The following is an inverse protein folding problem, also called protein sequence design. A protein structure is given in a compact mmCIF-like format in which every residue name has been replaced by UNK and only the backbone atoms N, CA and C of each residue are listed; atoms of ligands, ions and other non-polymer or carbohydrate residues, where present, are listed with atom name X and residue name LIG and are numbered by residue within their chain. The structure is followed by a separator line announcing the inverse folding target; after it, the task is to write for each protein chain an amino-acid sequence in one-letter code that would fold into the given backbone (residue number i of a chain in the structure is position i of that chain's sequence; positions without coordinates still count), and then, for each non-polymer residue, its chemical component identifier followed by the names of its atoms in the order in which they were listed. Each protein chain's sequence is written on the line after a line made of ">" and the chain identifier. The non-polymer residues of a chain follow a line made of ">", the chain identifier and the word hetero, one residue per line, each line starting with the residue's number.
data_IF_761194907079
#
_entry.id   IF_761194907079
#
_cell.length_a   1.000
_cell.length_b   1.000
_cell.length_c   1.000
_cell.angle_alpha   90.00
_cell.angle_beta   90.00
_cell.angle_gamma   90.00
#
_symmetry.space_group_name_H-M   'P 1'
#
loop_
_entity.id
_entity.type
_entity.pdbx_description
1 polymer ?
#
# COMPACT_ATOMS: atom_id res chain seq x y z
N UNK A 1 55.90 5.14 4.67
CA UNK A 1 56.66 5.87 3.33
C UNK A 1 55.36 5.71 1.93
N UNK A 2 54.90 6.91 1.57
CA UNK A 2 54.72 7.06 0.51
C UNK A 2 53.32 6.85 -0.38
N UNK A 3 52.00 7.05 -1.29
CA UNK A 3 52.09 8.49 -1.64
C UNK A 3 50.58 8.37 -2.23
N UNK A 4 49.68 9.48 -1.63
CA UNK A 4 49.38 10.31 -2.98
C UNK A 4 48.39 9.82 -4.15
N UNK A 5 46.76 9.86 -3.69
CA UNK A 5 46.27 10.88 -4.61
C UNK A 5 45.39 10.34 -6.26
N UNK A 6 44.33 10.35 -6.61
CA UNK A 6 43.76 10.54 -7.90
C UNK A 6 42.09 10.58 -8.21
N UNK A 7 42.02 11.89 -8.00
CA UNK A 7 40.85 12.58 -8.90
C UNK A 7 41.07 12.86 -9.95
N UNK A 8 39.93 12.18 -10.68
CA UNK A 8 39.47 12.83 -12.05
C UNK A 8 37.74 12.81 -12.12
N UNK A 9 37.48 14.29 -12.55
CA UNK A 9 35.97 14.55 -12.88
C UNK A 9 35.95 13.97 -14.43
N UNK A 10 34.51 13.91 -14.80
CA UNK A 10 34.26 13.64 -16.46
C UNK A 10 33.13 13.75 -16.56
N UNK A 11 32.81 14.92 -16.85
CA UNK A 11 31.67 15.74 -17.57
C UNK A 11 31.86 15.19 -19.02
N UNK A 12 30.14 14.84 -19.64
CA UNK A 12 30.52 16.14 -20.94
C UNK A 12 28.72 15.43 -21.46
N UNK A 13 28.49 16.48 -21.78
CA UNK A 13 26.68 16.34 -22.56
C UNK A 13 27.41 16.62 -23.53
N UNK A 14 25.76 15.74 -24.29
CA UNK A 14 25.49 16.66 -25.63
C UNK A 14 24.01 16.10 -26.01
N UNK A 15 22.97 16.91 -26.39
CA UNK A 15 21.83 16.57 -26.98
C UNK A 15 22.37 16.12 -28.77
N UNK A 16 21.46 15.53 -29.24
CA UNK A 16 21.83 16.21 -30.90
C UNK A 16 20.22 15.52 -30.86
N UNK A 17 19.29 16.22 -30.95
CA UNK A 17 17.85 15.90 -31.74
C UNK A 17 17.28 17.06 -32.85
N UNK A 18 17.92 16.87 -34.28
CA UNK A 18 16.70 17.54 -35.58
C UNK A 18 16.38 16.48 -36.51
N UNK A 19 16.01 16.71 -37.50
CA UNK A 19 15.29 17.90 -37.88
C UNK A 19 13.85 17.86 -37.84
N UNK A 20 12.88 18.27 -38.56
CA UNK A 20 11.77 18.87 -39.06
C UNK A 20 11.69 18.21 -40.79
N UNK A 21 10.35 18.41 -40.77
CA UNK A 21 10.19 18.66 -42.30
C UNK A 21 8.49 17.86 -42.21
N UNK A 22 7.56 18.53 -42.51
CA UNK A 22 7.12 19.26 -43.86
C UNK A 22 5.61 17.90 -44.30
N UNK A 23 4.94 18.54 -44.44
CA UNK A 23 3.98 18.45 -46.21
C UNK A 23 2.63 19.03 -45.86
N UNK A 24 1.97 20.32 -46.18
CA UNK A 24 1.32 20.67 -46.37
C UNK A 24 0.39 20.31 -47.87
N UNK A 25 -0.58 19.49 -47.73
CA UNK A 25 -1.83 20.07 -49.00
C UNK A 25 -2.92 20.35 -48.30
N UNK A 26 -3.96 21.46 -48.26
CA UNK A 26 -4.33 21.65 -49.21
C UNK A 26 -5.69 20.90 -50.29
N UNK A 27 -6.87 20.89 -49.39
CA UNK A 27 -8.43 20.83 -50.56
C UNK A 27 -9.23 21.07 -49.64
N UNK A 28 -10.07 22.58 -49.14
CA UNK A 28 -11.36 22.68 -50.01
C UNK A 28 -12.11 21.91 -49.78
N UNK A 29 -13.54 21.59 -49.58
CA UNK A 29 -14.57 22.21 -50.09
C UNK A 29 -15.88 21.39 -49.36
N UNK A 30 -17.18 22.25 -49.58
CA UNK A 30 -18.25 22.08 -49.12
C UNK A 30 -18.95 22.10 -47.76
N UNK A 31 -19.39 23.39 -47.46
CA UNK A 31 -20.64 23.26 -46.79
C UNK A 31 -21.57 22.95 -47.18
N UNK A 32 -22.46 22.02 -46.69
CA UNK A 32 -24.33 21.84 -46.78
C UNK A 32 -24.32 20.86 -45.88
N UNK A 33 -25.37 21.21 -45.22
CA UNK A 33 -26.68 20.32 -44.58
C UNK A 33 -26.62 19.34 -43.42
N UNK A 34 -26.63 19.75 -42.79
CA UNK A 34 -27.46 18.59 -41.12
C UNK A 34 -27.97 19.53 -40.15
N UNK A 35 -28.62 20.76 -40.06
CA UNK A 35 -29.03 21.27 -38.74
C UNK A 35 -30.96 20.37 -38.53
N UNK A 36 -30.91 18.94 -39.09
CA UNK A 36 -32.39 18.74 -38.92
C UNK A 36 -32.42 17.54 -38.94
N UNK A 37 -31.71 16.99 -37.43
CA UNK A 37 -32.33 16.18 -36.49
C UNK A 37 -31.85 16.35 -35.17
N UNK A 38 -32.18 17.64 -34.95
CA UNK A 38 -33.23 17.60 -32.93
C UNK A 38 -34.39 17.27 -33.03
N UNK A 39 -33.91 15.79 -32.72
CA UNK A 39 -35.52 15.18 -32.08
C UNK A 39 -35.90 13.74 -32.52
N UNK A 40 -34.75 13.57 -31.88
CA UNK A 40 -35.19 11.71 -31.45
C UNK A 40 -34.62 10.76 -29.79
N UNK A 41 -35.76 11.32 -28.97
CA UNK A 41 -35.65 10.31 -27.82
C UNK A 41 -34.79 10.77 -26.30
N UNK A 42 -35.43 11.61 -25.96
CA UNK A 42 -35.12 11.78 -24.54
C UNK A 42 -35.84 10.31 -23.88
N UNK A 43 -34.91 9.56 -23.86
CA UNK A 43 -35.48 8.48 -22.72
C UNK A 43 -33.43 7.98 -22.51
N UNK A 44 -33.32 8.69 -21.64
CA UNK A 44 -33.10 8.26 -20.53
C UNK A 44 -32.62 9.33 -19.35
N UNK A 45 -33.47 9.68 -18.93
CA UNK A 45 -33.34 11.06 -17.77
C UNK A 45 -33.82 10.70 -16.19
N UNK A 46 -33.98 9.19 -16.17
CA UNK A 46 -34.86 8.16 -14.74
C UNK A 46 -34.20 7.43 -15.21
N UNK A 47 -33.44 6.62 -14.97
CA UNK A 47 -32.98 4.86 -14.54
C UNK A 47 -31.96 4.91 -13.57
N UNK A 48 -31.82 5.18 -12.43
CA UNK A 48 -30.71 5.31 -11.54
C UNK A 48 -29.87 3.80 -11.14
N UNK A 49 -31.15 2.81 -11.07
CA UNK A 49 -30.78 1.10 -11.26
C UNK A 49 -29.45 0.92 -12.34
N UNK A 50 -28.91 1.35 -13.16
CA UNK A 50 -27.98 1.44 -14.49
C UNK A 50 -26.37 1.37 -14.03
N UNK A 51 -26.11 1.78 -12.65
CA UNK A 51 -24.74 2.65 -11.95
C UNK A 51 -24.41 1.42 -10.07
N UNK A 52 -25.54 0.92 -10.35
CA UNK A 52 -25.31 -0.27 -8.76
C UNK A 52 -24.19 -1.50 -9.37
N UNK A 53 -23.08 -1.22 -9.08
CA UNK A 53 -21.59 -2.00 -8.92
C UNK A 53 -22.25 -2.75 -7.74
N UNK A 54 -22.07 -4.51 -8.24
CA UNK A 54 -22.47 -5.57 -7.03
C UNK A 54 -20.82 -5.98 -6.99
N UNK A 55 -20.76 -6.77 -5.60
CA UNK A 55 -19.41 -7.12 -4.81
C UNK A 55 -19.65 -8.16 -4.58
N UNK A 56 -18.68 -8.90 -5.13
CA UNK A 56 -18.79 -10.63 -4.46
C UNK A 56 -17.92 -10.25 -2.99
N UNK A 57 -18.83 -10.79 -1.61
CA UNK A 57 -18.36 -10.82 -0.82
C UNK A 57 -16.66 -11.42 0.41
N UNK A 58 -16.65 -12.74 -0.81
CA UNK A 58 -15.86 -13.04 -0.34
C UNK A 58 -14.10 -12.76 -1.29
N UNK A 59 -14.68 -12.80 -2.79
CA UNK A 59 -13.71 -12.96 -3.66
C UNK A 59 -13.09 -11.17 -4.23
N UNK A 60 -14.48 -10.22 -3.75
CA UNK A 60 -14.19 -9.00 -3.98
C UNK A 60 -14.05 -8.57 -5.23
N UNK A 61 -14.55 -9.34 -6.36
CA UNK A 61 -14.82 -8.98 -7.53
C UNK A 61 -15.69 -7.89 -7.90
N UNK A 62 -16.09 -7.16 -8.52
CA UNK A 62 -17.04 -6.49 -9.06
C UNK A 62 -17.61 -6.97 -10.27
N UNK A 63 -19.10 -6.61 -10.26
CA UNK A 63 -20.02 -7.13 -11.21
C UNK A 63 -21.12 -5.83 -11.48
N UNK A 64 -21.15 -5.92 -12.98
CA UNK A 64 -22.05 -5.19 -13.30
C UNK A 64 -23.46 -5.29 -12.69
N UNK A 65 -24.60 -4.67 -12.89
CA UNK A 65 -25.52 -4.59 -12.46
C UNK A 65 -26.95 -5.89 -13.29
N UNK A 66 -27.68 -6.93 -12.57
CA UNK A 66 -28.24 -7.58 -13.09
C UNK A 66 -27.97 -9.10 -13.02
N UNK A 67 -26.53 -9.32 -12.19
CA UNK A 67 -25.67 -10.41 -12.04
C UNK A 67 -26.20 -11.03 -10.16
N UNK A 68 -27.25 -11.23 -10.37
CA UNK A 68 -27.19 -11.89 -8.54
C UNK A 68 -26.57 -12.58 -8.25
N UNK A 69 -25.61 -13.59 -8.60
CA UNK A 69 -24.48 -14.63 -7.72
C UNK A 69 -23.15 -14.36 -8.27
N UNK A 70 -22.18 -14.26 -8.00
CA UNK A 70 -20.74 -14.74 -8.13
C UNK A 70 -20.74 -16.17 -9.02
N UNK A 71 -20.20 -16.21 -9.94
CA UNK A 71 -19.53 -17.13 -10.86
C UNK A 71 -18.43 -18.29 -10.47
N UNK A 72 -17.28 -17.64 -9.45
CA UNK A 72 -16.52 -18.53 -8.46
C UNK A 72 -17.11 -18.80 -7.35
N UNK A 73 -17.66 -18.55 -6.62
CA UNK A 73 -18.09 -18.52 -5.16
C UNK A 73 -19.45 -18.80 -5.06
N UNK A 74 -20.26 -18.57 -6.36
CA UNK A 74 -21.73 -19.19 -5.79
C UNK A 74 -22.57 -18.48 -4.74
N UNK A 75 -22.27 -17.08 -4.08
CA UNK A 75 -23.02 -16.59 -3.67
C UNK A 75 -23.64 -15.04 -4.03
N UNK A 76 -24.54 -14.53 -2.94
CA UNK A 76 -25.34 -13.82 -3.57
C UNK A 76 -24.40 -12.27 -4.05
N UNK A 77 -24.96 -11.52 -5.03
CA UNK A 77 -23.88 -10.24 -4.61
C UNK A 77 -24.69 -9.14 -4.14
N UNK A 78 -23.39 -7.99 -3.57
CA UNK A 78 -24.29 -7.08 -2.56
C UNK A 78 -23.49 -6.01 -2.96
N UNK A 79 -24.22 -4.46 -3.07
CA UNK A 79 -24.18 -3.49 -3.49
C UNK A 79 -23.17 -2.97 -3.24
N UNK A 80 -23.02 -2.68 -1.62
CA UNK A 80 -21.48 -2.44 -1.07
C UNK A 80 -21.07 -3.40 -0.14
N UNK A 81 -19.35 -3.60 -0.14
CA UNK A 81 -19.27 -4.59 0.76
C UNK A 81 -19.30 -3.41 2.39
N UNK A 82 -20.15 -4.41 2.94
CA UNK A 82 -20.23 -3.91 3.92
C UNK A 82 -19.20 -3.37 4.81
N UNK A 83 -18.97 -2.34 5.02
CA UNK A 83 -18.07 -1.49 5.44
C UNK A 83 -18.21 -2.37 6.85
N UNK A 84 -17.95 -3.15 7.43
CA UNK A 84 -17.65 -3.75 8.50
C UNK A 84 -17.79 -2.29 10.02
N UNK A 85 -18.90 -2.26 10.25
CA UNK A 85 -19.12 -1.26 11.63
C UNK A 85 -17.73 -1.19 12.15
N UNK A 86 -16.66 -0.20 12.19
CA UNK A 86 -16.04 0.13 13.03
C UNK A 86 -16.61 -0.11 14.72
N UNK A 87 -15.71 -1.34 14.95
CA UNK A 87 -16.28 -1.66 16.40
C UNK A 87 -15.35 -0.15 16.76
N UNK A 88 -15.66 0.24 18.05
CA UNK A 88 -14.80 1.58 18.85
C UNK A 88 -13.55 1.12 18.80
N UNK A 89 -11.91 1.51 18.53
CA UNK A 89 -11.16 1.14 19.06
C UNK A 89 -10.88 0.49 20.13
N UNK A 90 -11.11 -1.00 20.66
CA UNK A 90 -10.99 -1.89 21.68
C UNK A 90 -9.39 -1.16 21.92
N UNK A 91 -9.60 -0.21 23.07
CA UNK A 91 -8.13 0.79 23.17
C UNK A 91 -7.13 -0.81 24.22
N UNK A 92 -6.43 -1.08 23.37
CA UNK A 92 -6.06 -2.55 23.71
C UNK A 92 -4.78 -1.65 24.27
N UNK A 93 -4.41 -1.70 25.89
CA UNK A 93 -3.88 -1.61 26.88
C UNK A 93 -2.48 -2.48 26.07
N UNK A 94 -1.33 -1.51 25.38
CA UNK A 94 -0.36 -1.47 24.82
C UNK A 94 0.86 -1.40 25.95
N UNK A 95 1.66 -2.22 26.37
CA UNK A 95 2.95 -2.26 27.40
C UNK A 95 4.37 -2.04 26.52
N UNK A 96 5.00 -1.13 27.00
CA UNK A 96 6.51 -1.62 26.46
C UNK A 96 6.85 -2.13 27.44
N UNK A 97 7.60 -3.17 26.33
CA UNK A 97 8.75 -4.71 27.07
C UNK A 97 10.19 -4.53 26.71
N UNK A 98 10.44 -3.83 25.84
CA UNK A 98 11.68 -4.12 25.72
C UNK A 98 11.99 -2.62 25.09
N UNK A 99 13.41 -1.85 24.90
CA UNK A 99 13.98 -0.66 24.80
C UNK A 99 15.24 -1.04 24.11
N UNK A 100 15.36 -0.93 22.23
CA UNK A 100 16.14 -1.40 21.78
C UNK A 100 16.95 -0.46 20.81
N UNK A 101 18.37 -0.31 21.12
CA UNK A 101 19.54 0.77 20.84
C UNK A 101 19.84 0.35 19.11
N UNK A 102 19.55 -0.84 18.62
CA UNK A 102 20.52 -1.18 17.73
C UNK A 102 18.81 -1.71 16.48
N UNK A 103 18.56 -0.43 15.38
CA UNK A 103 17.64 -0.80 14.64
C UNK A 103 17.50 -2.13 13.85
N UNK A 104 18.38 -2.94 13.64
CA UNK A 104 18.38 -4.15 13.20
C UNK A 104 17.81 -5.30 14.52
N UNK A 105 18.68 -5.31 15.50
CA UNK A 105 18.37 -6.10 16.36
C UNK A 105 16.53 -5.81 16.95
N UNK A 106 16.19 -4.70 16.51
CA UNK A 106 14.85 -4.00 16.63
C UNK A 106 13.53 -4.80 15.94
N UNK A 107 14.26 -5.06 14.34
CA UNK A 107 13.56 -5.63 13.90
C UNK A 107 13.64 -6.67 13.74
N UNK A 108 14.18 -7.54 13.93
CA UNK A 108 14.67 -9.39 14.30
C UNK A 108 13.77 -9.67 15.59
N UNK A 109 13.95 -8.57 16.80
CA UNK A 109 13.08 -9.09 17.43
C UNK A 109 11.67 -8.88 17.58
N UNK A 110 10.99 -8.11 16.45
CA UNK A 110 9.56 -8.23 16.03
C UNK A 110 8.97 -8.89 14.93
N UNK A 111 10.06 -9.95 14.33
CA UNK A 111 9.74 -10.98 13.23
C UNK A 111 9.69 -12.07 14.41
N UNK A 112 10.68 -11.73 15.28
CA UNK A 112 10.62 -13.08 16.18
C UNK A 112 9.29 -13.45 17.24
N UNK A 113 8.90 -12.49 17.79
CA UNK A 113 7.60 -12.29 18.08
C UNK A 113 6.10 -12.51 17.75
N UNK A 114 6.18 -11.90 15.83
CA UNK A 114 5.12 -12.09 15.54
C UNK A 114 5.14 -13.62 15.10
N UNK A 115 6.55 -14.60 14.68
CA UNK A 115 6.05 -15.70 14.45
C UNK A 115 5.50 -17.00 15.31
N UNK A 116 6.09 -15.93 16.61
CA UNK A 116 5.10 -16.72 18.43
C UNK A 116 4.39 -16.54 18.04
N UNK A 117 3.32 -15.63 17.29
CA UNK A 117 1.97 -15.53 17.44
C UNK A 117 1.84 -14.16 18.66
N UNK A 118 2.97 -13.89 18.84
CA UNK A 118 2.71 -12.47 20.08
C UNK A 118 2.57 -11.26 19.20
N UNK A 119 1.41 -10.66 19.25
CA UNK A 119 0.99 -9.26 18.64
C UNK A 119 1.87 -8.51 19.15
N UNK A 120 2.75 -7.43 18.78
CA UNK A 120 3.42 -6.49 18.83
C UNK A 120 3.38 -5.29 18.26
N UNK A 121 4.03 -4.21 18.23
CA UNK A 121 4.00 -2.87 17.61
C UNK A 121 5.74 -2.00 17.72
N UNK A 122 6.27 -1.96 16.47
CA UNK A 122 7.42 -1.49 16.58
C UNK A 122 7.42 -0.06 16.71
N UNK A 123 7.71 0.55 17.41
CA UNK A 123 7.90 2.26 17.44
C UNK A 123 9.20 2.58 17.42
N UNK A 124 9.33 3.35 16.62
CA UNK A 124 11.00 3.97 16.45
C UNK A 124 10.69 5.82 17.21
N UNK A 125 11.50 5.54 18.46
CA UNK A 125 11.59 6.27 18.94
C UNK A 125 11.83 8.28 18.44
N UNK A 126 10.92 9.27 18.67
CA UNK A 126 10.75 10.54 17.76
C UNK A 126 12.40 10.89 17.59
N UNK A 127 12.38 12.01 16.65
CA UNK A 127 13.83 12.97 16.23
C UNK A 127 14.96 12.91 17.24
N UNK A 128 14.81 13.11 18.58
CA UNK A 128 15.61 13.57 19.57
C UNK A 128 16.21 12.00 20.78
N UNK A 129 15.51 11.02 20.19
CA UNK A 129 15.88 9.77 21.00
C UNK A 129 16.70 9.03 19.29
N UNK A 130 17.96 9.27 19.35
CA UNK A 130 18.93 9.22 18.11
C UNK A 130 19.57 7.98 18.14
N UNK A 131 19.08 7.19 19.39
CA UNK A 131 19.59 5.38 18.82
C UNK A 131 18.37 4.62 19.72
N UNK A 132 16.97 4.62 19.08
CA UNK A 132 15.83 3.83 20.14
C UNK A 132 14.88 3.43 19.59
N UNK A 133 14.32 2.16 19.85
CA UNK A 133 13.08 1.66 19.12
C UNK A 133 12.37 0.72 20.41
N UNK A 134 11.54 1.42 20.72
CA UNK A 134 10.24 0.81 21.60
C UNK A 134 9.58 -0.41 21.54
N UNK A 135 9.59 -1.22 21.76
CA UNK A 135 8.53 -2.48 21.50
C UNK A 135 7.57 -2.87 22.15
N UNK A 136 6.39 -2.40 21.95
CA UNK A 136 4.96 -2.80 22.95
C UNK A 136 4.45 -3.83 22.26
N UNK A 137 3.94 -4.33 23.27
CA UNK A 137 2.56 -5.85 23.35
C UNK A 137 1.75 -5.67 23.87
N UNK A 138 0.69 -6.42 23.63
CA UNK A 138 -0.69 -6.60 24.60
C UNK A 138 -0.52 -6.85 25.97
N UNK A 139 -0.77 -5.78 27.25
CA UNK A 139 -0.51 -6.45 28.21
C UNK A 139 -0.99 -7.69 28.72
N UNK A 140 -1.68 -8.87 28.16
CA UNK A 140 -1.71 -10.10 27.96
C UNK A 140 -0.47 -11.05 27.96
N UNK A 141 0.31 -10.35 26.50
CA UNK A 141 1.18 -11.33 26.53
C UNK A 141 2.81 -10.76 27.09
N UNK A 142 2.96 -9.87 27.85
CA UNK A 142 4.34 -8.98 28.53
C UNK A 142 4.65 -10.33 29.06
N UNK A 143 4.85 -11.00 29.23
CA UNK A 143 5.56 -12.24 30.51
C UNK A 143 5.97 -12.97 28.86
N UNK A 144 4.73 -13.34 28.04
CA UNK A 144 5.64 -14.39 27.11
C UNK A 144 6.33 -13.86 26.18
N UNK A 145 6.38 -12.35 25.68
CA UNK A 145 6.99 -11.50 25.22
C UNK A 145 8.35 -11.24 25.55
N UNK A 146 8.57 -11.04 26.64
CA UNK A 146 10.18 -11.04 27.52
C UNK A 146 10.60 -12.58 27.15
N UNK A 147 10.33 -13.46 28.14
CA UNK A 147 10.95 -14.70 27.85
C UNK A 147 11.22 -14.83 26.62
N UNK A 148 10.88 -14.69 25.19
CA UNK A 148 10.96 -14.89 24.05
C UNK A 148 12.04 -13.76 23.49
N UNK A 149 11.70 -12.52 24.05
CA UNK A 149 12.98 -11.81 23.83
C UNK A 149 14.09 -12.44 24.47
N UNK A 150 14.50 -12.50 25.80
CA UNK A 150 15.89 -13.09 26.81
C UNK A 150 15.92 -14.68 25.96
N UNK A 151 15.31 -14.95 25.08
CA UNK A 151 15.92 -16.15 24.53
C UNK A 151 16.70 -15.58 23.41
N UNK A 152 15.95 -14.75 22.85
CA UNK A 152 16.89 -14.37 21.25
C UNK A 152 18.10 -13.50 21.42
N UNK A 153 18.25 -13.04 22.37
CA UNK A 153 19.33 -12.10 23.02
C UNK A 153 20.45 -13.04 23.71
N UNK A 154 20.22 -13.89 24.39
CA UNK A 154 20.94 -15.01 24.58
C UNK A 154 21.36 -15.39 23.59
N UNK A 155 20.77 -16.22 22.29
CA UNK A 155 21.05 -16.62 21.20
C UNK A 155 22.11 -16.18 20.21
N UNK A 156 21.90 -14.98 20.66
CA UNK A 156 22.69 -13.71 19.36
C UNK A 156 23.74 -13.23 20.05
N UNK A 157 24.23 -13.20 21.50
CA UNK A 157 25.33 -12.96 22.25
C UNK A 157 26.28 -14.25 22.58
N UNK A 158 26.32 -15.78 21.68
CA UNK A 158 27.10 -16.51 21.67
C UNK A 158 27.90 -16.86 20.54
N UNK A 159 27.75 -15.75 19.46
CA UNK A 159 28.72 -15.91 18.42
C UNK A 159 29.72 -14.64 18.68
N UNK A 160 31.21 -15.40 18.93
CA UNK A 160 32.37 -15.01 19.34
C UNK A 160 32.54 -14.44 17.60
N UNK A 161 33.04 -12.64 17.96
CA UNK A 161 33.93 -12.56 16.32
C UNK A 161 35.03 -13.59 16.10
#
# INVERSE_FOLDING_TARGET
>A
MALVAGVLVGRRSRASVQPSRALSDRTSFQETELEEEAGLILLHRDNPDLLSTQFCPICNTEYVAGTDHCEDCGVELVEEPDQQPHDPPVQQDLVRVFRIRDSLKGHLIHEFLSSNGVRNTYVRSALWDVFGADIYVLESDVLRAKKIIHQFLEETEETPA
#
